data_IF_224417331703
#
_entry.id   IF_224417331703
#
_cell.length_a   1.000
_cell.length_b   1.000
_cell.length_c   1.000
_cell.angle_alpha   90.00
_cell.angle_beta   90.00
_cell.angle_gamma   90.00
#
_symmetry.space_group_name_H-M   'P 1'
#
loop_
_entity.id
_entity.type
_entity.pdbx_description
1 polymer ?
#
# COMPACT_ATOMS: atom_id res chain seq x y z
N UNK A 1 3.05 21.75 6.70
CA UNK A 1 2.06 21.07 5.70
C UNK A 1 2.46 20.00 4.98
N UNK A 2 2.13 18.45 5.40
CA UNK A 2 2.98 17.31 4.52
C UNK A 2 1.89 17.38 3.20
N UNK A 3 2.91 17.38 2.77
CA UNK A 3 2.53 17.18 0.76
C UNK A 3 2.61 15.58 0.92
N UNK A 4 1.40 15.10 0.76
CA UNK A 4 1.17 13.85 0.02
C UNK A 4 0.94 13.62 -0.93
N UNK A 5 1.57 12.40 -1.80
CA UNK A 5 0.78 12.58 -3.66
C UNK A 5 1.36 10.62 -3.32
N UNK A 6 0.40 10.17 -4.42
CA UNK A 6 0.52 8.67 -4.37
C UNK A 6 0.56 8.56 -5.92
N UNK A 7 1.10 8.34 -6.97
CA UNK A 7 0.87 7.56 -8.07
C UNK A 7 1.19 6.14 -8.47
N UNK A 8 0.46 5.92 -9.60
CA UNK A 8 0.21 4.49 -9.70
C UNK A 8 -0.22 4.50 -11.29
N UNK A 9 0.82 3.47 -11.90
CA UNK A 9 0.71 3.20 -13.47
C UNK A 9 0.32 2.05 -14.00
N UNK A 10 -0.50 1.97 -14.65
CA UNK A 10 -0.90 1.03 -15.18
C UNK A 10 -0.80 0.47 -16.46
N UNK A 11 -0.04 -1.15 -16.36
CA UNK A 11 0.77 -1.22 -17.83
C UNK A 11 -0.22 -2.44 -19.08
N UNK A 12 -0.50 -1.78 -20.04
CA UNK A 12 -0.58 -2.09 -20.79
C UNK A 12 0.51 -1.18 -22.22
N UNK A 13 1.14 -1.18 -22.14
CA UNK A 13 2.59 -0.95 -23.36
C UNK A 13 3.88 -2.22 -23.50
N UNK A 14 3.26 -2.10 -24.75
CA UNK A 14 4.40 -3.30 -25.40
C UNK A 14 5.23 -2.49 -25.79
N UNK A 15 6.66 -2.43 -25.33
CA UNK A 15 8.10 -1.65 -25.41
C UNK A 15 8.23 -0.69 -24.57
N UNK A 16 8.79 -0.49 -23.24
CA UNK A 16 9.93 -0.04 -22.42
C UNK A 16 10.04 -0.33 -21.60
N UNK A 17 11.14 -0.93 -20.78
CA UNK A 17 11.29 -1.19 -19.69
C UNK A 17 11.89 -1.11 -18.01
N UNK A 18 10.78 0.08 -18.34
CA UNK A 18 11.30 0.46 -16.68
C UNK A 18 9.38 0.73 -16.08
N UNK A 19 8.51 0.03 -15.80
CA UNK A 19 7.06 0.30 -15.25
C UNK A 19 6.78 0.09 -14.29
N UNK A 20 6.55 1.43 -13.77
CA UNK A 20 6.69 1.61 -12.31
C UNK A 20 4.89 1.28 -11.92
N UNK A 21 4.97 0.54 -10.57
CA UNK A 21 4.19 0.39 -9.73
C UNK A 21 3.32 1.27 -8.97
N UNK A 22 4.38 1.35 -8.14
CA UNK A 22 3.51 2.63 -7.28
C UNK A 22 4.41 3.77 -6.95
N UNK A 23 3.90 4.85 -6.52
CA UNK A 23 5.13 6.02 -5.70
C UNK A 23 4.32 6.88 -4.41
N UNK A 24 5.19 6.92 -3.77
CA UNK A 24 4.45 7.75 -2.30
C UNK A 24 5.04 9.02 -2.10
N UNK A 25 4.91 10.10 -2.31
CA UNK A 25 5.69 11.43 -1.72
C UNK A 25 5.04 11.79 0.14
N UNK A 26 6.08 11.62 0.67
CA UNK A 26 6.26 12.38 1.77
C UNK A 26 7.19 12.74 1.84
N UNK A 27 6.85 14.26 2.42
CA UNK A 27 7.50 15.89 2.37
C UNK A 27 8.48 15.86 1.55
N UNK A 28 9.87 16.25 1.41
CA UNK A 28 10.73 15.77 0.50
C UNK A 28 11.13 14.64 -0.06
N UNK A 29 11.09 13.15 0.51
CA UNK A 29 11.25 11.91 0.17
C UNK A 29 10.40 11.32 -0.88
N UNK A 30 10.81 10.95 -1.82
CA UNK A 30 10.14 10.21 -3.19
C UNK A 30 10.69 8.73 -2.98
N UNK A 31 9.76 7.97 -2.68
CA UNK A 31 9.46 6.53 -2.34
C UNK A 31 8.80 6.19 -3.99
N UNK A 32 9.67 5.22 -4.40
CA UNK A 32 9.25 4.67 -6.33
C UNK A 32 9.09 2.84 -5.78
N UNK A 33 8.12 2.72 -6.11
CA UNK A 33 7.97 0.95 -6.60
C UNK A 33 8.27 0.72 -7.70
N UNK A 34 9.33 -0.17 -8.22
CA UNK A 34 9.23 -0.44 -9.20
C UNK A 34 8.92 -1.54 -9.35
N UNK A 35 9.14 -2.31 -11.16
CA UNK A 35 9.26 -3.94 -11.14
C UNK A 35 10.39 -4.33 -10.71
N UNK A 36 10.52 -5.79 -10.76
CA UNK A 36 11.50 -6.42 -10.11
C UNK A 36 11.29 -6.50 -8.87
N UNK A 37 10.41 -5.61 -8.10
CA UNK A 37 9.85 -5.67 -6.60
C UNK A 37 11.35 -5.05 -6.29
N UNK A 38 11.82 -3.81 -6.57
CA UNK A 38 12.96 -2.80 -5.62
C UNK A 38 11.36 -1.19 -5.39
N UNK A 39 12.37 -0.92 -4.85
CA UNK A 39 11.96 0.50 -4.10
C UNK A 39 13.23 1.47 -3.94
N UNK A 40 13.03 2.17 -4.80
CA UNK A 40 13.93 3.49 -4.72
C UNK A 40 13.28 4.72 -3.78
N UNK A 41 14.37 5.14 -2.90
CA UNK A 41 13.99 6.40 -2.22
C UNK A 41 14.75 7.28 -2.84
N UNK A 42 14.27 8.70 -3.12
CA UNK A 42 15.03 9.72 -4.00
C UNK A 42 14.75 10.93 -2.59
N UNK A 43 15.85 11.88 -2.16
CA UNK A 43 15.49 12.98 -1.28
C UNK A 43 15.73 13.94 -2.57
N UNK A 44 14.59 14.72 -2.37
CA UNK A 44 14.46 16.13 -3.28
C UNK A 44 14.52 17.57 -2.45
N UNK A 45 15.31 17.33 -1.21
CA UNK A 45 15.17 18.77 -0.43
C UNK A 45 16.65 19.37 -0.61
N UNK A 46 17.48 18.49 -1.74
CA UNK A 46 18.93 19.14 -2.45
C UNK A 46 18.32 20.43 -3.32
N UNK A 47 19.52 21.51 -2.83
CA UNK A 47 19.49 22.51 -3.85
C UNK A 47 20.63 22.13 -4.73
N UNK A 48 21.41 21.34 -5.36
CA UNK A 48 22.22 20.52 -5.83
C UNK A 48 21.98 20.89 -7.44
N UNK A 49 23.23 20.72 -8.69
CA UNK A 49 22.57 20.94 -10.25
C UNK A 49 21.69 19.66 -10.16
N UNK A 50 21.25 18.72 -9.63
CA UNK A 50 20.94 17.12 -10.02
C UNK A 50 19.38 17.42 -9.53
N UNK A 51 19.06 18.40 -8.68
CA UNK A 51 17.41 18.52 -8.20
C UNK A 51 17.17 17.36 -7.54
N UNK A 52 17.96 15.89 -6.97
CA UNK A 52 17.42 15.23 -6.19
C UNK A 52 18.87 14.63 -5.74
N UNK A 53 18.61 13.63 -4.73
CA UNK A 53 19.75 12.83 -4.51
C UNK A 53 18.82 11.38 -4.25
N UNK A 54 19.53 10.18 -4.90
CA UNK A 54 19.16 9.25 -4.72
C UNK A 54 19.43 8.07 -3.11
N UNK A 55 18.73 8.13 -2.20
CA UNK A 55 19.11 7.68 -1.04
C UNK A 55 19.06 6.39 -0.27
N UNK A 56 18.31 5.67 -2.07
CA UNK A 56 17.74 4.10 -1.52
C UNK A 56 18.58 3.33 -0.77
N UNK A 57 18.67 2.71 0.31
CA UNK A 57 19.31 1.35 0.20
C UNK A 57 19.70 0.54 -0.93
N UNK A 58 20.98 0.27 -0.45
CA UNK A 58 21.73 -0.48 -1.61
C UNK A 58 21.01 -1.89 -1.72
N UNK A 59 19.79 -2.65 -2.09
CA UNK A 59 19.43 -3.67 -2.37
C UNK A 59 20.19 -4.69 -3.64
N UNK A 60 20.56 -6.00 -3.36
CA UNK A 60 20.88 -6.48 -4.57
C UNK A 60 20.03 -7.80 -4.97
N UNK A 61 19.02 -7.85 -4.41
CA UNK A 61 17.80 -8.56 -4.67
C UNK A 61 16.58 -8.27 -4.92
N UNK A 62 15.82 -9.00 -5.58
CA UNK A 62 14.10 -8.38 -5.37
C UNK A 62 13.45 -8.96 -4.25
N UNK A 63 12.57 -7.72 -3.69
CA UNK A 63 12.02 -8.44 -2.18
C UNK A 63 10.84 -9.17 -2.78
N UNK A 64 11.06 -10.82 -2.44
CA UNK A 64 10.56 -11.88 -2.17
C UNK A 64 9.50 -12.21 -1.44
N UNK A 65 8.27 -12.23 -1.38
CA UNK A 65 7.05 -12.85 -1.06
C UNK A 65 7.32 -14.17 -0.39
N UNK A 66 7.28 -14.13 1.01
CA UNK A 66 6.77 -15.14 1.94
C UNK A 66 5.81 -16.09 1.25
N UNK A 67 6.20 -17.19 0.75
CA UNK A 67 5.31 -18.08 0.89
C UNK A 67 3.80 -18.39 2.05
N UNK A 68 2.40 -17.72 1.00
CA UNK A 68 1.30 -17.38 1.97
C UNK A 68 1.23 -19.14 3.00
N UNK A 69 0.50 -18.95 4.54
CA UNK A 69 0.30 -20.53 4.97
C UNK A 69 -0.43 -21.40 4.35
N UNK A 70 -0.67 -22.28 4.27
CA UNK A 70 -2.02 -23.48 3.60
C UNK A 70 -3.29 -23.16 4.20
N UNK A 71 -3.45 -22.83 5.43
CA UNK A 71 -4.57 -22.28 5.85
C UNK A 71 -5.13 -20.68 5.06
N UNK A 72 -3.93 -20.03 4.96
CA UNK A 72 -4.82 -18.65 4.46
C UNK A 72 -4.74 -19.03 2.93
N UNK A 73 -4.01 -20.08 2.57
CA UNK A 73 -4.40 -20.53 0.64
C UNK A 73 -5.50 -20.46 0.91
N UNK A 74 -5.83 -21.80 1.23
CA UNK A 74 -7.23 -22.75 1.59
C UNK A 74 -8.25 -21.60 2.03
N UNK A 75 -8.31 -20.51 2.41
CA UNK A 75 -9.40 -19.35 3.14
C UNK A 75 -9.44 -18.77 1.16
N UNK A 76 -8.20 -18.54 0.89
CA UNK A 76 -8.45 -17.65 -0.21
C UNK A 76 -9.09 -18.74 -1.84
N UNK A 77 -8.51 -19.56 -1.64
CA UNK A 77 -9.46 -20.71 -2.76
C UNK A 77 -10.89 -20.70 -2.14
N UNK A 78 -11.32 -21.12 -0.99
CA UNK A 78 -12.60 -20.93 -0.69
C UNK A 78 -13.55 -19.60 -1.06
N UNK A 79 -12.70 -18.51 -0.83
CA UNK A 79 -13.27 -17.36 -1.68
C UNK A 79 -13.35 -17.40 -2.74
N UNK A 80 -12.71 -17.74 -3.76
CA UNK A 80 -12.10 -17.52 -5.01
C UNK A 80 -11.41 -16.62 -5.06
N UNK A 81 -10.23 -15.81 -4.07
CA UNK A 81 -9.42 -14.57 -3.98
C UNK A 81 -8.87 -14.30 -5.05
N UNK A 82 -8.62 -12.83 -5.88
CA UNK A 82 -8.24 -12.44 -6.79
C UNK A 82 -7.18 -11.12 -6.57
N UNK A 83 -5.57 -11.93 -6.42
CA UNK A 83 -4.79 -10.60 -6.05
C UNK A 83 -5.26 -9.63 -6.97
N UNK A 84 -5.50 -8.19 -6.35
CA UNK A 84 -6.30 -7.05 -6.82
C UNK A 84 -5.30 -5.95 -7.03
N UNK A 85 -4.42 -5.92 -6.04
CA UNK A 85 -3.24 -4.45 -6.76
C UNK A 85 -1.90 -4.87 -5.61
N UNK A 86 -0.67 -4.14 -5.90
CA UNK A 86 0.24 -3.97 -4.98
C UNK A 86 0.66 -3.09 -5.08
N UNK A 87 0.67 -2.19 -3.61
CA UNK A 87 1.47 -0.45 -3.31
C UNK A 87 2.34 -0.48 -2.58
N UNK A 88 2.95 0.52 -2.11
CA UNK A 88 3.48 0.78 -0.96
C UNK A 88 2.95 2.04 -0.02
N UNK A 89 3.40 1.73 1.20
CA UNK A 89 3.19 3.19 2.43
C UNK A 89 4.45 3.33 2.75
N UNK A 90 4.36 4.68 3.51
CA UNK A 90 5.35 4.65 4.18
C UNK A 90 4.88 4.93 5.50
N UNK A 91 5.31 4.59 6.84
CA UNK A 91 5.23 4.61 8.24
C UNK A 91 5.55 6.27 8.43
N UNK A 92 4.99 6.76 9.63
CA UNK A 92 5.38 7.93 10.09
C UNK A 92 7.45 7.87 10.54
N UNK A 93 7.63 6.81 10.94
CA UNK A 93 9.05 6.42 11.37
C UNK A 93 10.13 6.29 10.04
N UNK A 94 9.21 6.83 8.94
CA UNK A 94 9.71 6.55 7.33
C UNK A 94 10.22 4.94 6.74
N UNK A 95 9.84 3.97 7.78
CA UNK A 95 9.83 2.57 7.22
C UNK A 95 8.66 2.71 5.91
N UNK A 96 9.54 1.84 4.84
CA UNK A 96 8.21 1.54 3.51
C UNK A 96 7.59 -0.04 3.97
N UNK A 97 6.51 0.08 3.80
CA UNK A 97 5.47 -0.94 3.67
C UNK A 97 5.26 -1.66 2.00
N UNK A 98 5.37 -2.60 2.23
CA UNK A 98 4.39 -3.25 0.94
C UNK A 98 3.01 -3.78 0.86
N UNK A 99 2.45 -3.32 0.53
CA UNK A 99 0.87 -3.97 0.54
C UNK A 99 0.27 -4.36 -0.51
N UNK A 100 -0.33 -5.60 0.45
CA UNK A 100 -1.00 -5.81 -0.68
C UNK A 100 -2.39 -6.23 -0.20
N UNK A 101 -3.40 -5.82 -1.81
CA UNK A 101 -4.82 -6.13 -1.30
C UNK A 101 -5.44 -7.31 -2.24
N UNK A 102 -6.10 -8.22 -1.41
CA UNK A 102 -6.93 -9.52 -1.95
C UNK A 102 -8.58 -9.04 -2.11
N UNK A 103 -9.12 -9.19 -3.37
CA UNK A 103 -10.45 -9.13 -3.42
C UNK A 103 -11.16 -10.88 -3.34
N UNK A 104 -12.03 -10.91 -2.23
CA UNK A 104 -12.60 -12.23 -2.00
C UNK A 104 -13.77 -12.48 -2.70
N UNK A 105 -13.91 -12.00 -3.69
CA UNK A 105 -14.90 -12.31 -5.06
C UNK A 105 -16.41 -12.53 -4.75
N UNK A 106 -16.83 -12.11 -3.25
CA UNK A 106 -18.19 -12.20 -3.07
C UNK A 106 -19.27 -10.60 -3.71
N UNK A 107 -20.71 -10.80 -3.35
CA UNK A 107 -21.53 -10.12 -3.36
C UNK A 107 -20.90 -8.57 -2.71
N UNK A 108 -21.02 -9.09 -1.55
CA UNK A 108 -20.13 -7.67 -0.53
C UNK A 108 -19.10 -7.99 -0.39
N UNK A 109 -17.87 -8.38 -1.76
CA UNK A 109 -16.70 -8.15 -1.81
C UNK A 109 -15.82 -7.65 -0.56
N UNK A 110 -15.27 -9.07 0.16
CA UNK A 110 -14.98 -8.74 1.35
C UNK A 110 -12.99 -8.27 1.02
N UNK A 111 -12.40 -6.98 1.59
CA UNK A 111 -11.10 -6.88 0.96
C UNK A 111 -10.22 -7.49 2.10
N UNK A 112 -9.07 -8.24 1.54
CA UNK A 112 -8.10 -8.56 2.79
C UNK A 112 -6.74 -7.68 2.40
N UNK A 113 -6.08 -7.18 3.63
CA UNK A 113 -4.46 -6.21 3.40
C UNK A 113 -3.88 -6.95 3.91
N UNK A 114 -2.43 -7.59 3.39
CA UNK A 114 -1.19 -7.68 4.23
C UNK A 114 -0.32 -6.92 3.78
N UNK A 115 0.09 -6.55 5.12
CA UNK A 115 1.40 -5.73 4.84
C UNK A 115 2.78 -6.34 5.39
N UNK A 116 3.63 -5.82 4.30
CA UNK A 116 4.98 -6.58 4.41
C UNK A 116 6.13 -5.71 4.57
N UNK A 117 7.62 -5.59 5.27
CA UNK A 117 8.22 -4.88 5.14
C UNK A 117 9.90 -5.84 5.16
N UNK A 118 10.72 -4.93 4.64
CA UNK A 118 11.92 -5.79 4.59
C UNK A 118 12.94 -6.08 6.02
N UNK A 119 13.60 -7.28 5.20
CA UNK A 119 13.85 -7.85 7.05
C UNK A 119 15.60 -7.01 6.93
N UNK A 120 15.69 -6.30 7.96
CA UNK A 120 17.46 -5.36 7.78
C UNK A 120 18.10 -6.21 7.63
N UNK A 121 18.00 -7.82 7.96
CA UNK A 121 19.22 -8.62 7.75
C UNK A 121 19.39 -8.82 6.11
N UNK A 122 18.35 -8.54 4.99
CA UNK A 122 18.49 -8.48 3.58
C UNK A 122 19.31 -7.26 2.85
N UNK A 123 20.21 -6.31 3.73
CA UNK A 123 21.24 -5.62 3.62
C UNK A 123 22.42 -6.45 4.01
N UNK A 124 22.49 -7.61 4.41
CA UNK A 124 24.48 -8.12 4.25
C UNK A 124 24.22 -8.68 2.93
N UNK A 125 25.43 -8.05 2.33
CA UNK A 125 25.88 -8.79 1.21
C UNK A 125 25.91 -10.95 1.25
N UNK A 126 25.81 -11.20 2.17
CA UNK A 126 25.90 -12.52 2.10
C UNK A 126 24.63 -13.72 2.21
N UNK A 127 23.49 -12.54 2.45
CA UNK A 127 22.01 -12.91 2.79
C UNK A 127 21.60 -12.90 1.34
N UNK A 128 21.36 -14.76 1.05
CA UNK A 128 20.72 -15.14 -0.69
C UNK A 128 19.60 -15.10 -0.40
N UNK A 129 18.73 -14.93 0.39
CA UNK A 129 17.55 -14.98 1.02
C UNK A 129 16.90 -13.77 1.08
N UNK A 130 15.82 -13.28 0.49
CA UNK A 130 15.51 -11.74 0.60
C UNK A 130 13.66 -11.62 1.09
N UNK A 131 13.35 -12.51 1.96
CA UNK A 131 11.83 -12.81 2.00
C UNK A 131 11.46 -11.47 2.93
N UNK A 132 10.79 -10.84 2.38
CA UNK A 132 9.67 -9.68 3.24
C UNK A 132 9.41 -10.32 4.41
N UNK A 133 9.07 -9.82 5.32
CA UNK A 133 8.86 -9.60 6.59
C UNK A 133 6.91 -9.12 7.13
N UNK A 134 6.07 -10.56 7.11
CA UNK A 134 4.46 -9.65 7.09
C UNK A 134 4.68 -8.83 8.52
N UNK A 135 3.45 -7.72 8.43
CA UNK A 135 3.83 -7.24 9.49
C UNK A 135 2.02 -7.24 9.90
N UNK A 136 1.81 -7.83 11.14
CA UNK A 136 0.88 -8.14 11.40
C UNK A 136 0.06 -6.97 12.69
N UNK A 137 0.64 -5.83 12.91
CA UNK A 137 0.55 -4.83 13.43
C UNK A 137 1.18 -2.99 12.89
N UNK A 138 0.26 -1.90 13.09
CA UNK A 138 0.99 -0.85 12.99
C UNK A 138 1.06 -0.15 14.11
N UNK A 139 0.79 -0.33 15.19
CA UNK A 139 0.49 -0.37 16.87
C UNK A 139 -0.49 0.57 16.93
N UNK A 140 0.40 2.00 17.19
CA UNK A 140 -0.64 3.20 17.74
C UNK A 140 -0.79 4.11 16.18
N UNK A 141 -1.10 3.54 15.07
CA UNK A 141 -1.03 4.27 13.62
C UNK A 141 -2.07 3.40 12.69
N UNK A 142 -2.23 4.23 12.16
CA UNK A 142 -3.28 4.34 11.08
C UNK A 142 -2.70 4.08 9.81
N UNK A 143 -3.39 3.59 8.87
CA UNK A 143 -2.52 3.73 7.15
C UNK A 143 -3.66 3.98 6.75
N UNK A 144 -3.58 4.91 5.54
CA UNK A 144 -4.41 6.12 4.85
C UNK A 144 -3.78 5.40 3.38
N UNK A 145 -4.55 4.16 3.02
CA UNK A 145 -3.74 3.48 2.02
C UNK A 145 -3.73 4.36 0.66
N UNK A 146 -5.02 4.70 -0.10
CA UNK A 146 -5.15 5.99 -0.68
C UNK A 146 -3.80 7.15 -0.85
N UNK A 147 -3.26 7.45 0.30
CA UNK A 147 -2.51 8.70 0.52
C UNK A 147 -0.30 7.58 0.68
N UNK A 148 -0.67 6.45 0.85
CA UNK A 148 0.41 5.50 1.14
C UNK A 148 1.30 6.50 2.29
N UNK A 149 0.43 6.80 3.03
CA UNK A 149 1.51 7.20 4.26
C UNK A 149 0.57 6.88 5.62
N UNK A 150 1.18 6.34 7.30
CA UNK A 150 0.63 6.08 8.52
C UNK A 150 0.21 7.52 8.99
N UNK A 151 -0.34 7.49 9.65
CA UNK A 151 -0.29 8.68 10.89
C UNK A 151 -0.94 7.99 12.25
N UNK A 152 -0.56 8.84 13.34
CA UNK A 152 -0.76 8.18 14.55
C UNK A 152 -2.83 8.21 14.71
N UNK A 153 -2.86 7.28 15.49
CA UNK A 153 -4.30 7.33 15.72
C UNK A 153 -4.68 8.66 16.54
N UNK A 154 -6.03 8.64 16.84
CA UNK A 154 -6.61 10.09 17.00
C UNK A 154 -7.94 9.84 17.02
N UNK A 155 -8.45 9.66 18.62
CA UNK A 155 -10.04 8.82 18.81
C UNK A 155 -10.83 10.46 18.79
N UNK A 156 -10.36 11.72 18.94
CA UNK A 156 -10.91 12.55 18.77
C UNK A 156 -11.25 13.30 17.39
N UNK A 157 -10.68 12.40 16.17
CA UNK A 157 -10.89 12.45 14.98
C UNK A 157 -11.58 10.84 14.42
N UNK A 158 -11.52 10.18 15.36
CA UNK A 158 -11.76 8.97 14.49
C UNK A 158 -11.25 7.80 14.06
N UNK A 159 -9.80 8.24 14.30
CA UNK A 159 -8.71 7.42 13.62
C UNK A 159 -8.35 6.22 14.40
N UNK A 160 -8.79 4.74 14.78
CA UNK A 160 -8.41 3.96 15.19
C UNK A 160 -7.55 3.07 14.68
N UNK A 161 -6.84 2.96 15.62
CA UNK A 161 -5.25 2.10 15.55
C UNK A 161 -5.71 0.92 15.22
N UNK A 162 -3.87 0.55 14.60
CA UNK A 162 -3.94 -1.13 13.39
C UNK A 162 -5.06 -1.17 12.59
N UNK A 163 -5.31 0.16 12.23
CA UNK A 163 -6.37 -0.11 10.79
C UNK A 163 -5.72 0.95 9.72
N UNK A 164 -6.51 0.51 8.19
CA UNK A 164 -6.11 0.59 7.21
C UNK A 164 -7.66 1.33 6.43
N UNK A 165 -7.47 2.41 6.04
CA UNK A 165 -7.97 3.63 5.52
C UNK A 165 -7.97 3.06 4.18
N UNK A 166 -9.21 2.91 3.46
CA UNK A 166 -9.07 2.89 2.23
C UNK A 166 -10.30 2.99 1.40
N UNK A 167 -10.09 3.46 0.00
CA UNK A 167 -10.99 3.70 -0.87
C UNK A 167 -11.03 2.60 -1.98
N UNK A 168 -11.86 2.77 -2.86
CA UNK A 168 -11.83 2.03 -3.85
C UNK A 168 -10.28 1.96 -4.85
N UNK A 169 -9.64 0.69 -5.26
CA UNK A 169 -8.37 0.26 -5.76
C UNK A 169 -8.40 0.88 -7.46
N UNK A 170 -9.23 0.57 -8.15
CA UNK A 170 -9.43 0.66 -8.96
C UNK A 170 -9.60 2.02 -10.11
N UNK A 171 -8.92 2.59 -9.86
CA UNK A 171 -9.29 4.01 -10.03
C UNK A 171 -8.73 4.71 -11.57
N UNK A 172 -7.73 3.46 -12.03
CA UNK A 172 -7.04 3.53 -13.12
C UNK A 172 -7.65 2.98 -14.40
N UNK A 173 -8.92 1.84 -13.49
CA UNK A 173 -9.41 0.65 -14.91
C UNK A 173 -11.27 1.36 -15.17
N UNK A 174 -11.37 2.04 -16.29
CA UNK A 174 -13.00 2.12 -16.51
C UNK A 174 -13.71 1.15 -16.79
N UNK A 175 -13.87 -0.22 -16.43
CA UNK A 175 -14.60 -0.63 -16.29
C UNK A 175 -15.57 -1.31 -15.12
N UNK A 176 -16.72 -0.53 -15.43
CA UNK A 176 -17.95 -1.05 -14.99
C UNK A 176 -17.94 -0.58 -13.13
N UNK A 177 -18.73 0.14 -12.49
CA UNK A 177 -19.26 0.73 -11.48
C UNK A 177 -20.01 -0.44 -10.44
N UNK A 178 -19.17 -0.99 -10.36
CA UNK A 178 -19.12 -1.57 -9.02
C UNK A 178 -19.20 -1.51 -7.82
N UNK A 179 -20.14 -0.59 -6.81
CA UNK A 179 -20.06 0.06 -5.73
C UNK A 179 -18.28 0.56 -5.05
N UNK A 180 -18.75 1.91 -4.65
CA UNK A 180 -17.97 2.53 -3.58
C UNK A 180 -17.41 1.66 -2.08
N UNK A 181 -16.32 1.14 -2.74
CA UNK A 181 -15.59 0.16 -1.51
C UNK A 181 -14.70 1.17 -0.64
N UNK A 182 -15.62 1.77 0.39
CA UNK A 182 -14.86 2.59 1.45
C UNK A 182 -15.18 1.99 2.70
N UNK A 183 -14.10 1.86 3.43
CA UNK A 183 -13.80 1.57 4.23
C UNK A 183 -12.33 1.32 5.30
N UNK A 184 -13.05 1.01 6.44
CA UNK A 184 -11.55 0.78 7.65
C UNK A 184 -11.62 -0.71 7.86
N UNK A 185 -10.21 -1.33 7.75
CA UNK A 185 -10.12 -2.45 7.80
C UNK A 185 -9.46 -2.52 8.81
N UNK A 186 -9.41 -3.23 9.96
CA UNK A 186 -8.73 -3.47 11.43
C UNK A 186 -7.56 -4.88 10.68
N UNK A 187 -6.55 -4.42 11.21
CA UNK A 187 -5.59 -5.85 10.96
C UNK A 187 -5.55 -6.68 11.71
N UNK A 188 -5.91 -6.14 13.60
CA UNK A 188 -5.64 -7.54 14.64
C UNK A 188 -7.11 -8.78 14.19
N UNK A 189 -7.60 -8.03 14.01
CA UNK A 189 -9.53 -9.09 13.77
C UNK A 189 -9.34 -9.30 12.40
N UNK A 190 -8.73 -8.73 10.92
CA UNK A 190 -8.76 -9.13 9.66
C UNK A 190 -10.23 -8.77 9.21
N UNK A 191 -11.22 -8.14 9.73
CA UNK A 191 -12.53 -7.19 9.64
C UNK A 191 -12.35 -5.86 8.89
N UNK A 192 -13.54 -5.93 8.00
CA UNK A 192 -13.54 -4.79 7.28
C UNK A 192 -15.00 -3.99 7.87
N UNK A 193 -14.69 -2.86 8.53
CA UNK A 193 -15.91 -2.33 8.49
C UNK A 193 -16.35 -0.96 7.36
N UNK A 194 -17.50 -0.79 7.12
CA UNK A 194 -17.78 -0.68 5.89
C UNK A 194 -18.87 0.99 6.43
N UNK A 195 -19.09 1.85 5.41
CA UNK A 195 -19.52 3.03 5.42
C UNK A 195 -21.08 2.91 4.46
N UNK A 196 -21.68 1.98 4.19
CA UNK A 196 -23.34 1.64 3.45
C UNK A 196 -24.15 2.85 3.26
N UNK A 197 -23.48 4.27 4.06
CA UNK A 197 -24.62 5.05 3.80
C UNK A 197 -24.39 6.28 2.58
N UNK A 198 -23.06 5.88 1.97
CA UNK A 198 -22.30 6.19 0.88
C UNK A 198 -22.83 5.83 0.12
N UNK A 199 -22.93 4.66 -0.38
CA UNK A 199 -23.54 4.15 -1.23
C UNK A 199 -24.62 4.63 -1.99
N UNK A 200 -25.85 5.40 -1.30
CA UNK A 200 -26.86 6.33 -1.81
C UNK A 200 -26.25 7.60 -2.59
N UNK A 201 -25.36 8.04 -2.63
CA UNK A 201 -24.50 9.62 -2.95
C UNK A 201 -23.81 8.46 -4.78
N UNK A 202 -24.36 9.19 -5.74
CA UNK A 202 -23.86 9.12 -6.56
C UNK A 202 -22.09 9.48 -7.12
N UNK A 203 -21.35 9.17 -6.34
CA UNK A 203 -20.13 9.74 -6.31
C UNK A 203 -19.10 8.61 -7.38
N UNK A 204 -18.32 9.30 -8.15
CA UNK A 204 -17.36 8.73 -9.31
C UNK A 204 -16.59 8.20 -8.59
N UNK A 205 -15.93 8.95 -7.16
CA UNK A 205 -14.41 8.54 -6.73
C UNK A 205 -14.45 9.26 -5.41
N UNK A 206 -13.71 9.11 -4.63
CA UNK A 206 -13.90 9.31 -2.98
C UNK A 206 -12.51 9.03 -2.64
N UNK A 207 -12.09 9.85 -1.65
CA UNK A 207 -10.19 9.65 -1.10
C UNK A 207 -10.88 10.12 0.38
N UNK A 208 -10.11 9.35 1.05
CA UNK A 208 -9.69 9.60 2.80
C UNK A 208 -8.59 11.11 2.36
N UNK A 209 -9.26 12.20 3.38
CA UNK A 209 -8.25 12.96 3.30
C UNK A 209 -8.02 13.07 4.37
N UNK A 210 -7.02 14.16 5.49
CA UNK A 210 -6.44 14.59 6.34
C UNK A 210 -6.41 16.23 7.22
N UNK A 211 -7.59 16.72 7.47
CA UNK A 211 -7.62 18.16 7.74
C UNK A 211 -6.35 18.46 8.54
N UNK A 212 -6.04 19.70 7.68
CA UNK A 212 -5.10 20.76 8.12
C UNK A 212 -4.75 21.61 9.20
#
# INVERSE_FOLDING_TARGET
>A
MIITARFQQSSRFRGSYEVLNDMVLKGYNLYVYATREFIRHLDLSGQDEDGFKDVSEKHRLPMWMPSMTMKERERMKQKRSIPSNKGIAVTRAGQVLVVFTYDLGTSESHRMFHLYKRDPKDLDPKTLDTQLLEVHSLGDEALFYDLGITVPADHTLGIEPNSIYFTRDDRICHNKLSCLDIGVFNLATKTVKRFHGLSNFNFNDAQWFLPS
#
